data_IF_631857879130
#
_entry.id   IF_631857879130
#
_cell.length_a   1.000
_cell.length_b   1.000
_cell.length_c   1.000
_cell.angle_alpha   90.00
_cell.angle_beta   90.00
_cell.angle_gamma   90.00
#
_symmetry.space_group_name_H-M   'P 1'
#
loop_
_entity.id
_entity.type
_entity.pdbx_description
1 polymer ?
#
# COMPACT_ATOMS: atom_id res chain seq x y z
N UNK A 1 10.52 0.70 39.75
CA UNK A 1 11.03 1.14 38.55
C UNK A 1 9.91 1.65 37.52
N UNK A 2 9.75 3.49 37.51
CA UNK A 2 8.34 3.51 36.78
C UNK A 2 8.50 3.60 35.12
N UNK A 3 7.65 2.53 34.12
CA UNK A 3 7.86 2.65 33.06
C UNK A 3 6.93 4.06 32.66
N UNK A 4 8.07 5.15 32.59
CA UNK A 4 7.87 5.83 31.46
C UNK A 4 7.33 5.73 29.77
N UNK A 5 6.31 5.11 29.86
CA UNK A 5 4.92 4.71 28.41
C UNK A 5 5.61 6.32 27.71
N UNK A 6 6.48 5.55 26.50
CA UNK A 6 6.83 6.81 25.61
C UNK A 6 5.55 7.02 24.67
N UNK A 7 4.88 8.13 24.79
CA UNK A 7 3.57 8.19 24.03
C UNK A 7 4.13 9.08 23.11
N UNK A 8 3.99 8.79 21.38
CA UNK A 8 4.37 9.72 20.73
C UNK A 8 4.35 10.81 21.11
N UNK A 9 4.96 11.64 20.91
CA UNK A 9 4.78 12.92 21.01
C UNK A 9 3.55 13.46 19.89
N UNK A 10 2.43 14.49 20.18
CA UNK A 10 2.01 15.17 19.60
C UNK A 10 2.31 15.84 17.94
N UNK A 11 1.81 15.21 17.36
CA UNK A 11 2.74 16.08 16.10
C UNK A 11 2.56 17.45 15.88
N UNK A 12 3.38 18.16 16.35
CA UNK A 12 3.40 19.66 16.03
C UNK A 12 2.70 19.92 15.56
N UNK A 13 1.64 21.05 15.24
CA UNK A 13 0.81 21.49 14.24
C UNK A 13 1.76 22.28 13.02
N UNK A 14 1.77 22.06 12.23
CA UNK A 14 2.74 22.15 11.02
C UNK A 14 2.51 23.81 10.80
N UNK A 15 3.60 24.54 11.01
CA UNK A 15 3.95 25.48 10.67
C UNK A 15 4.32 26.02 9.73
N UNK A 16 4.35 24.44 9.00
CA UNK A 16 4.89 24.77 7.29
C UNK A 16 4.20 23.93 6.40
N UNK A 17 2.53 24.22 6.47
CA UNK A 17 1.67 23.60 5.85
C UNK A 17 1.52 24.43 4.80
N UNK A 18 1.74 24.28 3.39
CA UNK A 18 1.18 25.39 2.10
C UNK A 18 -0.08 25.70 1.90
N UNK A 19 -0.29 26.87 1.67
CA UNK A 19 -1.70 27.78 1.54
C UNK A 19 -2.06 27.06 0.67
N UNK A 20 -3.81 26.19 1.08
CA UNK A 20 -4.65 25.72 0.19
C UNK A 20 -4.51 26.24 -1.29
N UNK A 21 -4.53 26.77 -1.54
CA UNK A 21 -4.28 27.88 -2.66
C UNK A 21 -3.03 27.51 -3.58
N UNK A 22 -2.39 27.31 -2.90
CA UNK A 22 -0.77 26.65 -3.55
C UNK A 22 -0.86 24.93 -3.86
N UNK A 23 -1.87 24.61 -2.86
CA UNK A 23 -2.20 22.87 -3.14
C UNK A 23 -2.91 22.88 -4.50
N UNK A 24 -4.06 23.78 -4.55
CA UNK A 24 -4.91 23.67 -6.21
C UNK A 24 -4.18 24.42 -6.52
N UNK A 25 -3.42 25.02 -7.49
CA UNK A 25 -3.02 25.86 -7.95
C UNK A 25 -2.65 25.24 -9.54
N UNK A 26 -1.96 23.77 -9.31
CA UNK A 26 -1.14 22.85 -10.44
C UNK A 26 -2.48 21.45 -10.14
N UNK A 27 -3.61 21.21 -9.53
CA UNK A 27 -3.76 20.00 -9.51
C UNK A 27 -5.67 19.46 -10.59
N UNK A 28 -4.47 18.47 -11.17
CA UNK A 28 -4.64 17.46 -12.11
C UNK A 28 -6.05 16.44 -10.88
N UNK A 29 -6.99 16.04 -11.31
CA UNK A 29 -7.98 14.52 -10.85
C UNK A 29 -8.29 13.81 -12.58
N UNK A 30 -7.16 12.67 -12.33
CA UNK A 30 -7.21 11.95 -13.35
C UNK A 30 -8.70 10.66 -12.98
N UNK A 31 -8.94 9.81 -13.86
CA UNK A 31 -9.28 8.56 -14.05
C UNK A 31 -8.92 7.39 -14.59
N UNK A 32 -8.33 6.62 -13.94
CA UNK A 32 -7.70 5.60 -14.66
C UNK A 32 -8.30 4.00 -14.52
N UNK A 33 -8.12 3.46 -16.10
CA UNK A 33 -9.31 2.52 -15.63
C UNK A 33 -8.23 1.15 -15.57
N UNK A 34 -8.62 0.02 -14.72
CA UNK A 34 -7.91 -1.55 -14.49
C UNK A 34 -8.16 -2.27 -15.13
N UNK A 35 -6.98 -3.35 -15.62
CA UNK A 35 -7.20 -4.10 -16.59
C UNK A 35 -7.95 -5.73 -15.81
N UNK A 36 -8.69 -5.31 -14.71
CA UNK A 36 -9.12 -6.24 -13.81
C UNK A 36 -9.91 -5.50 -12.55
N UNK A 37 -10.66 -5.35 -12.03
CA UNK A 37 -11.56 -5.46 -10.91
C UNK A 37 -10.30 -5.54 -9.34
N UNK A 38 -10.51 -4.47 -8.74
CA UNK A 38 -9.44 -4.56 -7.66
C UNK A 38 -10.41 -3.57 -6.09
N UNK A 39 -10.16 -4.33 -5.25
CA UNK A 39 -11.03 -3.65 -4.21
C UNK A 39 -12.29 -3.36 -4.41
N UNK A 40 -13.44 -4.10 -5.31
CA UNK A 40 -14.42 -3.56 -5.78
C UNK A 40 -14.67 -2.02 -6.91
N UNK A 41 -13.17 -1.64 -7.49
CA UNK A 41 -13.02 -0.99 -8.18
C UNK A 41 -12.51 -1.11 -9.58
N UNK A 42 -13.42 -0.40 -10.59
CA UNK A 42 -12.74 -0.91 -11.94
C UNK A 42 -11.96 0.29 -12.74
N UNK A 43 -12.07 1.53 -12.07
CA UNK A 43 -11.46 3.13 -12.17
C UNK A 43 -11.27 3.75 -10.90
N UNK A 44 -9.76 4.12 -10.91
CA UNK A 44 -9.12 4.30 -10.22
C UNK A 44 -8.81 5.91 -10.04
N UNK A 45 -9.56 7.13 -9.17
CA UNK A 45 -9.46 8.26 -9.22
C UNK A 45 -8.34 8.65 -8.19
N UNK A 46 -7.39 9.69 -8.90
CA UNK A 46 -6.01 10.39 -7.99
C UNK A 46 -6.07 11.90 -8.71
N UNK A 47 -6.00 12.55 -7.49
CA UNK A 47 -5.44 13.92 -7.85
C UNK A 47 -4.63 14.05 -7.43
N UNK A 48 -3.62 14.46 -8.37
CA UNK A 48 -1.88 14.74 -8.65
C UNK A 48 -2.13 16.36 -8.33
N UNK A 49 -1.14 16.45 -7.73
CA UNK A 49 -0.15 18.15 -7.04
C UNK A 49 1.29 18.54 -7.12
N UNK A 50 0.81 19.51 -7.53
CA UNK A 50 2.57 20.34 -8.01
C UNK A 50 3.12 20.99 -6.89
N UNK A 51 4.15 20.30 -5.81
CA UNK A 51 5.16 20.81 -4.73
C UNK A 51 6.25 21.53 -5.26
N UNK A 52 7.04 22.34 -4.53
CA UNK A 52 8.41 22.71 -4.90
C UNK A 52 9.55 21.11 -5.16
N UNK A 53 8.88 20.38 -4.48
CA UNK A 53 9.95 18.87 -4.58
C UNK A 53 9.38 18.12 -6.16
N UNK A 54 8.44 18.58 -6.59
CA UNK A 54 7.90 18.06 -8.02
C UNK A 54 6.50 17.18 -8.13
N UNK A 55 6.04 16.48 -8.86
CA UNK A 55 4.75 15.69 -8.59
C UNK A 55 4.26 14.84 -7.53
N UNK A 56 2.92 14.90 -6.71
CA UNK A 56 2.55 13.95 -5.57
C UNK A 56 1.38 13.82 -5.61
N UNK A 57 0.85 12.67 -4.77
CA UNK A 57 -0.58 12.06 -5.08
C UNK A 57 -1.00 12.04 -3.95
N UNK A 58 -2.26 12.31 -3.45
CA UNK A 58 -3.25 12.85 -3.43
C UNK A 58 -4.87 11.71 -3.22
N UNK A 59 -4.42 10.56 -2.99
CA UNK A 59 -5.33 9.48 -3.99
C UNK A 59 -6.31 8.51 -2.94
N UNK A 60 -6.92 9.03 -2.12
CA UNK A 60 -7.38 7.92 -1.20
C UNK A 60 -8.84 7.29 -1.26
N UNK A 61 -9.22 6.60 -1.18
CA UNK A 61 -9.82 5.35 -1.48
C UNK A 61 -11.29 6.47 -1.19
N UNK A 62 -12.45 6.38 -2.08
CA UNK A 62 -13.72 7.29 -1.83
C UNK A 62 -14.88 6.77 -0.99
N UNK A 63 -14.88 5.79 -0.20
CA UNK A 63 -15.35 4.97 0.93
C UNK A 63 -14.44 5.63 2.35
N UNK A 64 -13.13 5.96 2.32
CA UNK A 64 -12.58 6.88 3.32
C UNK A 64 -12.72 7.88 3.58
N UNK A 65 -13.57 8.53 5.00
CA UNK A 65 -13.91 9.73 5.30
C UNK A 65 -12.92 11.01 5.31
N UNK A 66 -13.13 11.82 5.47
CA UNK A 66 -12.17 12.66 5.53
C UNK A 66 -10.71 12.86 6.43
N UNK A 67 -11.41 12.64 7.74
CA UNK A 67 -10.05 12.35 8.88
C UNK A 67 -9.48 11.25 8.25
N UNK A 68 -9.73 10.27 7.78
CA UNK A 68 -8.91 9.10 7.37
C UNK A 68 -8.17 9.73 5.91
N UNK A 69 -8.52 10.32 5.01
CA UNK A 69 -8.18 10.92 4.58
C UNK A 69 -7.25 12.30 4.71
N UNK A 70 -7.27 12.90 5.75
CA UNK A 70 -6.58 13.57 6.27
C UNK A 70 -4.76 12.92 6.39
N UNK A 71 -4.66 11.73 6.43
CA UNK A 71 -3.22 11.32 6.55
C UNK A 71 -2.80 11.62 5.05
N UNK A 72 -3.42 10.95 3.89
CA UNK A 72 -3.18 10.96 2.26
C UNK A 72 -2.67 12.34 1.77
N UNK A 73 -3.89 13.32 2.42
CA UNK A 73 -3.05 14.74 1.92
C UNK A 73 -2.20 15.24 2.93
N UNK A 74 -1.80 14.72 3.99
CA UNK A 74 -0.53 14.79 4.84
C UNK A 74 0.59 14.27 4.23
N UNK A 75 0.58 13.18 3.31
CA UNK A 75 1.67 12.33 2.87
C UNK A 75 1.74 12.94 1.33
N UNK A 76 1.06 13.61 0.83
CA UNK A 76 1.11 14.32 -0.23
C UNK A 76 2.00 15.38 -0.39
N UNK A 77 1.79 16.38 0.58
CA UNK A 77 2.68 17.45 1.41
C UNK A 77 3.71 16.99 1.57
N UNK A 78 3.93 16.26 2.35
CA UNK A 78 5.46 15.66 2.93
C UNK A 78 6.16 15.55 1.69
N UNK A 79 5.72 14.85 0.32
CA UNK A 79 6.12 14.73 -0.69
C UNK A 79 6.77 15.53 -1.64
N UNK A 80 5.30 16.31 -1.67
CA UNK A 80 5.69 17.59 -2.36
C UNK A 80 6.23 19.02 -2.22
N UNK A 81 6.19 18.70 -0.85
CA UNK A 81 6.77 20.12 0.07
C UNK A 81 8.24 19.78 0.47
N UNK A 82 8.36 18.50 1.06
CA UNK A 82 9.67 18.28 2.06
C UNK A 82 10.69 17.61 1.17
N UNK A 83 11.93 17.81 1.69
CA UNK A 83 12.81 16.76 0.66
C UNK A 83 13.19 15.53 1.27
N UNK A 84 12.62 14.53 0.69
CA UNK A 84 13.00 13.12 0.52
C UNK A 84 14.27 12.63 1.57
N UNK A 85 14.42 11.83 2.21
CA UNK A 85 15.15 11.42 2.87
C UNK A 85 16.18 10.80 1.47
N UNK A 86 17.79 10.67 1.87
CA UNK A 86 18.94 10.36 1.17
C UNK A 86 18.31 8.46 0.84
N UNK A 87 18.51 8.46 -0.36
CA UNK A 87 18.19 7.09 -0.85
C UNK A 87 19.58 6.36 -0.27
N UNK A 88 19.51 4.56 -0.01
CA UNK A 88 20.38 4.23 0.40
C UNK A 88 20.72 3.16 -1.16
N UNK A 89 19.60 3.17 -1.77
CA UNK A 89 19.31 2.04 -3.15
C UNK A 89 18.84 3.05 -4.00
N UNK A 90 19.25 2.45 -5.28
CA UNK A 90 19.06 3.11 -6.69
C UNK A 90 17.13 2.56 -7.50
N UNK A 91 17.42 0.81 -6.71
CA UNK A 91 16.37 0.26 -7.58
C UNK A 91 15.47 -0.51 -6.33
N UNK A 92 14.19 -0.96 -5.92
CA UNK A 92 13.48 -1.42 -4.98
C UNK A 92 12.80 -2.82 -5.73
N UNK A 93 13.40 -3.81 -5.03
CA UNK A 93 12.42 -5.00 -5.67
C UNK A 93 11.00 -5.43 -5.10
N UNK A 94 10.62 -5.56 -6.11
CA UNK A 94 8.76 -5.81 -6.41
C UNK A 94 8.19 -6.78 -6.22
N UNK A 95 7.58 -7.25 -5.29
CA UNK A 95 6.30 -8.45 -5.97
C UNK A 95 5.30 -7.87 -6.89
N UNK A 96 4.55 -8.75 -7.49
CA UNK A 96 3.42 -9.12 -7.89
C UNK A 96 2.09 -8.85 -7.45
N UNK A 97 1.11 -8.48 -7.95
CA UNK A 97 0.19 -8.59 -7.17
C UNK A 97 -0.94 -9.27 -7.70
N UNK A 98 -1.59 -10.31 -7.36
CA UNK A 98 -2.63 -10.75 -8.16
C UNK A 98 -4.03 -11.01 -7.29
N UNK A 99 -5.19 -10.18 -8.18
CA UNK A 99 -6.42 -9.56 -7.81
C UNK A 99 -6.84 -11.06 -7.31
N UNK A 100 -7.89 -11.18 -6.58
CA UNK A 100 -9.24 -12.60 -6.37
C UNK A 100 -9.67 -12.37 -7.86
N UNK A 101 -9.23 -12.62 -8.88
CA UNK A 101 -9.28 -13.90 -10.01
C UNK A 101 -9.63 -14.99 -10.42
N UNK A 102 -10.35 -15.21 -11.34
CA UNK A 102 -10.50 -16.73 -11.96
C UNK A 102 -9.00 -17.50 -11.99
N UNK A 103 -9.19 -18.59 -11.71
CA UNK A 103 -7.93 -19.54 -12.09
C UNK A 103 -7.22 -19.28 -13.41
N UNK A 104 -7.89 -19.03 -14.23
CA UNK A 104 -7.61 -19.51 -15.26
C UNK A 104 -7.39 -18.24 -16.31
N UNK A 105 -7.39 -16.89 -15.44
CA UNK A 105 -6.84 -15.69 -15.81
C UNK A 105 -5.41 -15.52 -15.03
N UNK A 106 -4.84 -16.16 -14.21
CA UNK A 106 -3.42 -16.26 -13.23
C UNK A 106 -2.42 -15.90 -14.20
N UNK A 107 -2.26 -16.91 -15.16
CA UNK A 107 -1.36 -16.37 -15.72
C UNK A 107 -1.05 -15.35 -16.64
N UNK A 108 -2.35 -14.46 -17.20
CA UNK A 108 -2.54 -13.58 -18.16
C UNK A 108 -1.90 -12.25 -17.37
N UNK A 109 -2.85 -12.62 -15.71
CA UNK A 109 -2.36 -11.35 -14.96
C UNK A 109 -0.85 -11.20 -14.34
N UNK A 110 -0.29 -12.62 -14.46
CA UNK A 110 1.25 -12.43 -13.56
C UNK A 110 2.28 -11.78 -14.81
N UNK A 111 1.83 -12.31 -16.15
CA UNK A 111 2.74 -12.10 -16.88
C UNK A 111 2.86 -10.42 -17.50
N UNK A 112 2.09 -9.55 -16.36
CA UNK A 112 2.24 -8.09 -17.04
C UNK A 112 3.59 -7.73 -15.68
N UNK A 113 3.77 -8.77 -15.11
CA UNK A 113 4.71 -8.05 -13.88
C UNK A 113 6.00 -8.95 -14.33
N UNK A 114 7.11 -8.38 -15.13
CA UNK A 114 7.96 -9.02 -15.59
C UNK A 114 9.14 -9.50 -14.49
N UNK A 115 9.99 -10.67 -14.81
CA UNK A 115 11.16 -10.82 -13.88
C UNK A 115 10.67 -11.05 -12.32
N UNK A 116 9.13 -10.26 -12.23
CA UNK A 116 9.29 -10.23 -10.46
C UNK A 116 9.20 -12.29 -10.15
N UNK A 117 9.69 -12.62 -8.68
CA UNK A 117 9.65 -13.31 -8.36
C UNK A 117 9.34 -13.95 -7.16
N UNK A 118 8.41 -12.80 -6.54
CA UNK A 118 7.48 -12.67 -5.56
C UNK A 118 5.77 -12.58 -6.13
N UNK A 119 5.17 -12.98 -5.19
CA UNK A 119 3.74 -12.76 -5.70
C UNK A 119 2.70 -12.86 -4.31
N UNK A 120 2.39 -11.91 -4.37
CA UNK A 120 0.94 -11.63 -3.30
C UNK A 120 -0.07 -11.79 -3.55
N UNK A 121 -1.01 -13.00 -3.54
CA UNK A 121 -2.39 -13.29 -3.86
C UNK A 121 -3.16 -12.45 -3.09
N UNK A 122 -4.25 -12.24 -3.48
CA UNK A 122 -5.79 -11.83 -2.56
C UNK A 122 -6.56 -13.33 -2.29
N UNK A 123 -6.53 -13.06 -1.18
CA UNK A 123 -7.58 -14.42 -0.63
C UNK A 123 -8.89 -13.43 0.02
N UNK A 124 -9.54 -14.62 0.35
CA UNK A 124 -10.91 -13.63 1.72
C UNK A 124 -11.61 -13.10 0.69
N UNK A 125 -12.24 -12.99 -1.04
CA UNK A 125 -12.83 -12.31 -1.37
C UNK A 125 -14.06 -12.52 -1.13
N UNK A 126 -15.22 -11.82 -0.73
CA UNK A 126 -16.25 -11.89 -0.75
C UNK A 126 -17.36 -12.55 -1.71
N UNK A 127 -17.71 -13.42 -1.50
CA UNK A 127 -18.40 -14.40 -2.56
C UNK A 127 -17.80 -15.64 -2.83
N UNK A 128 -16.63 -15.87 -2.29
CA UNK A 128 -15.41 -16.23 -3.13
C UNK A 128 -15.21 -17.76 -2.31
N UNK A 129 -15.12 -19.12 -2.06
CA UNK A 129 -14.68 -20.06 -1.11
C UNK A 129 -13.58 -19.91 -1.10
N UNK A 130 -12.79 -20.67 0.15
CA UNK A 130 -11.47 -21.17 0.39
C UNK A 130 -10.94 -22.26 -0.31
N UNK A 131 -11.99 -23.07 -1.46
CA UNK A 131 -11.44 -23.72 -2.31
C UNK A 131 -10.67 -23.06 -3.89
N UNK A 132 -11.23 -21.87 -3.97
CA UNK A 132 -11.12 -20.94 -5.15
C UNK A 132 -9.80 -19.95 -4.62
N UNK A 133 -9.22 -19.82 -3.56
CA UNK A 133 -8.29 -19.11 -2.83
C UNK A 133 -7.45 -20.56 -2.90
N UNK A 134 -7.19 -21.70 -2.59
CA UNK A 134 -6.16 -22.67 -2.46
C UNK A 134 -6.30 -22.72 -4.45
N UNK A 135 -6.84 -22.96 -4.85
CA UNK A 135 -6.52 -23.13 -6.75
C UNK A 135 -5.68 -21.88 -7.08
N UNK A 136 -6.13 -20.46 -6.66
CA UNK A 136 -5.47 -19.47 -7.46
C UNK A 136 -3.45 -19.62 -6.95
N UNK A 137 -3.90 -20.29 -5.34
CA UNK A 137 -2.48 -20.01 -5.04
C UNK A 137 -1.69 -21.34 -5.85
N UNK A 138 -2.33 -22.42 -6.03
CA UNK A 138 -1.65 -23.52 -6.71
C UNK A 138 -1.14 -22.86 -8.07
N UNK A 139 -2.24 -22.36 -8.91
CA UNK A 139 -1.58 -21.80 -10.31
C UNK A 139 -0.91 -20.82 -9.96
N UNK A 140 -0.58 -19.97 -9.00
CA UNK A 140 0.82 -19.20 -8.39
C UNK A 140 1.74 -19.83 -8.52
N UNK A 141 1.69 -20.81 -7.76
CA UNK A 141 2.86 -21.76 -7.42
C UNK A 141 3.25 -22.50 -8.75
N UNK A 142 2.24 -22.63 -9.82
CA UNK A 142 2.83 -23.44 -11.14
C UNK A 142 3.46 -22.23 -12.17
N UNK A 143 2.91 -20.87 -12.02
CA UNK A 143 3.69 -20.21 -12.38
C UNK A 143 4.93 -19.86 -12.42
N UNK A 144 5.17 -19.85 -10.55
CA UNK A 144 6.54 -19.28 -10.29
C UNK A 144 7.61 -19.90 -10.36
N UNK A 145 7.07 -21.76 -9.88
CA UNK A 145 7.63 -22.81 -10.37
C UNK A 145 8.47 -22.48 -8.33
N UNK A 146 9.42 -23.81 -7.73
CA UNK A 146 9.57 -23.99 -6.69
C UNK A 146 10.33 -22.64 -5.94
N UNK A 147 11.06 -21.98 -6.52
CA UNK A 147 11.88 -21.16 -5.71
C UNK A 147 10.68 -19.83 -5.59
N UNK A 148 9.91 -19.46 -6.29
CA UNK A 148 8.81 -18.04 -6.16
C UNK A 148 8.85 -18.48 -4.90
N UNK A 149 8.66 -17.05 -4.26
CA UNK A 149 7.59 -16.30 -3.39
C UNK A 149 6.30 -15.90 -3.27
N UNK A 150 5.64 -16.92 -2.56
CA UNK A 150 4.04 -16.75 -2.07
C UNK A 150 3.40 -15.92 -1.20
N UNK A 151 2.57 -15.06 -1.13
CA UNK A 151 2.30 -14.35 -0.17
C UNK A 151 0.57 -14.31 -0.17
N UNK A 152 0.09 -14.19 0.78
CA UNK A 152 -1.45 -14.39 0.82
C UNK A 152 -1.96 -13.16 1.57
N UNK A 153 -3.29 -12.69 1.04
CA UNK A 153 -3.31 -11.62 1.46
C UNK A 153 -4.99 -11.17 1.99
N UNK A 154 -5.48 -11.30 2.91
CA UNK A 154 -6.86 -11.94 3.26
C UNK A 154 -7.61 -10.64 3.51
N UNK A 155 -6.69 -8.98 3.86
CA UNK A 155 -7.47 -7.73 4.03
C UNK A 155 -8.89 -8.15 5.36
N UNK A 156 -8.02 -8.94 6.41
CA UNK A 156 -9.12 -9.20 7.10
C UNK A 156 -10.78 -9.96 7.18
N UNK A 157 -10.40 -10.60 5.78
CA UNK A 157 -11.45 -11.34 5.89
C UNK A 157 -12.31 -12.42 6.44
N UNK A 158 -10.95 -12.50 7.23
CA UNK A 158 -11.13 -14.08 8.09
C UNK A 158 -11.48 -13.94 9.61
N UNK A 159 -12.35 -14.69 10.24
CA UNK A 159 -11.89 -14.80 11.78
C UNK A 159 -10.94 -15.78 12.08
N UNK A 160 -10.53 -16.11 13.40
CA UNK A 160 -9.06 -16.71 13.58
C UNK A 160 -9.28 -18.66 13.18
N UNK A 161 -10.65 -18.69 13.39
CA UNK A 161 -10.73 -20.28 13.09
C UNK A 161 -10.72 -20.45 11.09
N UNK A 162 -11.62 -19.15 10.46
CA UNK A 162 -11.60 -19.34 9.49
C UNK A 162 -9.67 -19.14 8.90
N UNK A 163 -9.04 -18.17 9.68
CA UNK A 163 -7.48 -18.25 9.20
C UNK A 163 -6.56 -19.33 9.46
N UNK A 164 -7.07 -19.84 11.02
CA UNK A 164 -6.16 -21.07 10.98
C UNK A 164 -6.54 -21.87 10.16
N UNK A 165 -7.86 -22.55 9.52
CA UNK A 165 -8.30 -23.11 8.75
C UNK A 165 -7.57 -23.34 7.31
N UNK A 166 -7.53 -22.03 6.80
CA UNK A 166 -6.91 -21.53 5.26
C UNK A 166 -5.18 -21.76 5.42
N UNK A 167 -4.75 -21.52 6.04
CA UNK A 167 -3.17 -21.93 7.03
C UNK A 167 -2.85 -22.87 6.53
N UNK A 168 -4.05 -24.04 7.01
CA UNK A 168 -3.48 -25.52 7.32
C UNK A 168 -4.23 -25.69 5.36
N UNK A 169 -4.54 -25.44 4.79
CA UNK A 169 -5.18 -25.87 3.55
C UNK A 169 -3.95 -25.09 2.60
N UNK A 170 -2.87 -23.84 2.64
CA UNK A 170 -2.33 -23.75 2.12
C UNK A 170 -0.84 -23.89 2.12
N UNK A 171 -0.84 -24.89 3.67
CA UNK A 171 0.74 -25.05 3.91
C UNK A 171 1.51 -25.72 2.97
N UNK A 172 1.18 -26.74 2.16
CA UNK A 172 1.65 -26.79 1.16
C UNK A 172 1.85 -26.28 0.00
N UNK A 173 2.36 -24.93 -0.16
CA UNK A 173 2.63 -23.93 -1.19
C UNK A 173 4.09 -23.10 -0.46
N UNK A 174 4.42 -23.12 0.79
CA UNK A 174 5.70 -22.47 1.56
C UNK A 174 5.62 -21.38 0.77
N UNK A 175 4.08 -20.37 2.01
CA UNK A 175 4.18 -19.07 2.06
C UNK A 175 5.01 -18.55 2.76
N UNK A 176 5.07 -17.18 2.26
CA UNK A 176 5.99 -15.92 2.89
C UNK A 176 5.73 -15.34 3.99
N UNK A 177 4.46 -15.09 4.05
CA UNK A 177 3.69 -14.88 5.02
C UNK A 177 2.18 -14.61 4.72
N UNK A 178 1.44 -14.36 5.92
CA UNK A 178 0.00 -13.77 5.83
C UNK A 178 -0.05 -12.81 6.10
N UNK A 179 -0.62 -11.70 5.56
CA UNK A 179 -1.08 -10.42 5.17
C UNK A 179 -2.28 -10.66 5.77
N UNK A 180 -2.69 -9.74 6.90
CA UNK A 180 -3.94 -9.49 7.62
C UNK A 180 -5.09 -10.35 7.69
N UNK A 181 -4.91 -11.51 8.27
CA UNK A 181 -5.71 -12.59 7.99
C UNK A 181 -6.91 -12.32 8.84
N UNK A 182 -7.03 -11.74 9.99
CA UNK A 182 -8.05 -10.98 11.23
C UNK A 182 -8.09 -9.53 10.79
N UNK A 183 -9.71 -9.62 11.26
CA UNK A 183 -9.83 -7.83 11.70
C UNK A 183 -9.18 -7.50 12.53
N UNK A 184 -8.78 -7.79 13.89
CA UNK A 184 -8.50 -6.87 14.72
C UNK A 184 -7.34 -7.37 15.36
N UNK A 185 -6.37 -6.09 16.39
CA UNK A 185 -5.08 -7.06 16.85
C UNK A 185 -5.07 -8.23 17.72
N UNK A 186 -6.30 -8.16 18.53
CA UNK A 186 -6.49 -9.51 19.18
C UNK A 186 -6.61 -10.47 18.36
N UNK A 187 -7.02 -10.61 17.56
CA UNK A 187 -7.42 -11.99 16.72
C UNK A 187 -6.22 -12.06 15.94
N UNK A 188 -5.65 -11.66 15.88
CA UNK A 188 -3.98 -11.61 15.13
C UNK A 188 -3.12 -12.14 16.19
N UNK A 189 -2.68 -11.91 17.35
CA UNK A 189 -2.25 -11.82 18.38
C UNK A 189 -2.51 -13.40 18.71
N UNK A 190 -3.96 -14.04 18.81
CA UNK A 190 -4.43 -15.30 18.97
C UNK A 190 -4.15 -16.22 18.16
N UNK A 191 -4.23 -15.67 17.02
CA UNK A 191 -3.70 -16.69 15.33
C UNK A 191 -2.67 -16.86 15.33
N UNK A 192 -1.67 -15.79 15.50
CA UNK A 192 -0.19 -16.33 15.97
C UNK A 192 -0.30 -17.20 17.06
N UNK A 193 -0.50 -17.02 18.01
CA UNK A 193 -0.27 -18.57 19.15
C UNK A 193 -0.47 -19.60 18.25
N UNK A 194 -1.51 -19.85 17.62
CA UNK A 194 -2.15 -20.39 17.14
C UNK A 194 -1.21 -21.31 15.99
N UNK A 195 -0.20 -20.56 15.59
CA UNK A 195 0.09 -20.71 14.02
C UNK A 195 1.79 -20.85 14.54
N UNK A 196 2.21 -20.81 15.99
CA UNK A 196 3.36 -20.64 16.47
C UNK A 196 4.17 -21.75 15.97
N UNK A 197 3.85 -23.15 15.75
CA UNK A 197 4.85 -24.00 15.23
C UNK A 197 4.81 -24.37 14.26
N UNK A 198 4.20 -23.89 13.32
CA UNK A 198 4.57 -23.81 11.80
C UNK A 198 5.39 -22.84 11.18
N UNK A 199 5.81 -22.01 11.79
CA UNK A 199 6.65 -20.84 11.46
C UNK A 199 6.52 -20.09 10.37
N UNK A 200 4.63 -20.05 10.06
CA UNK A 200 4.52 -19.03 9.49
C UNK A 200 4.07 -17.71 9.70
N UNK A 201 5.08 -16.75 9.27
CA UNK A 201 4.54 -15.73 9.74
C UNK A 201 3.40 -14.66 9.64
N UNK A 202 2.83 -13.77 10.89
CA UNK A 202 1.92 -12.94 9.75
C UNK A 202 2.37 -11.15 9.52
N UNK A 203 1.94 -11.29 8.67
CA UNK A 203 1.85 -9.60 8.41
C UNK A 203 1.03 -8.46 8.58
N UNK A 204 1.01 -7.69 9.37
CA UNK A 204 -0.04 -6.55 9.57
C UNK A 204 0.00 -5.30 8.77
N UNK A 205 -1.18 -5.15 7.81
CA UNK A 205 -1.91 -3.86 6.93
C UNK A 205 -2.47 -2.59 7.81
N UNK A 206 -3.61 -3.46 7.76
CA UNK A 206 -5.01 -2.68 8.18
C UNK A 206 -4.83 -2.17 9.84
N UNK A 207 -4.13 -3.14 10.30
CA UNK A 207 -4.42 -3.03 12.08
C UNK A 207 -2.78 -1.78 12.41
N UNK A 208 -2.32 -1.73 11.06
CA UNK A 208 -1.12 -0.49 11.18
C UNK A 208 -1.54 0.94 10.80
N UNK A 209 -2.36 0.94 9.25
CA UNK A 209 -2.59 2.13 8.84
C UNK A 209 -3.93 2.64 9.31
N UNK A 210 -4.88 2.34 9.45
CA UNK A 210 -6.21 2.25 10.24
C UNK A 210 -6.28 2.50 11.30
N UNK A 211 -5.42 1.99 12.24
CA UNK A 211 -4.94 2.03 13.48
C UNK A 211 -5.18 3.67 14.06
N UNK A 212 -6.13 4.08 15.25
CA UNK A 212 -5.58 4.95 15.76
C UNK A 212 -4.09 5.60 16.86
N UNK A 213 -3.32 4.05 16.07
CA UNK A 213 -2.25 3.51 17.18
C UNK A 213 -1.39 2.77 16.32
N UNK A 214 -0.72 3.27 15.16
CA UNK A 214 -0.48 2.26 14.29
C UNK A 214 1.01 1.24 15.07
N UNK A 215 1.52 1.57 16.49
CA UNK A 215 2.34 0.78 17.34
C UNK A 215 0.84 -0.20 17.98
N UNK A 216 0.30 -0.27 17.77
CA UNK A 216 -0.43 -1.17 18.88
C UNK A 216 -0.56 -2.62 18.79
N UNK A 217 -0.29 -3.11 17.45
CA UNK A 217 -0.09 -4.05 16.77
C UNK A 217 1.64 -4.85 17.43
N UNK A 218 2.40 -3.83 17.04
CA UNK A 218 4.07 -4.20 17.45
C UNK A 218 3.75 -4.97 18.87
N UNK A 219 3.34 -3.80 20.33
CA UNK A 219 3.04 -3.80 21.42
C UNK A 219 2.41 -4.83 22.14
N UNK A 220 1.29 -5.61 21.93
CA UNK A 220 0.83 -6.42 21.41
C UNK A 220 1.37 -7.78 20.70
N UNK A 221 2.37 -7.68 20.42
CA UNK A 221 2.75 -8.44 19.66
C UNK A 221 2.14 -9.76 18.55
N UNK A 222 1.47 -8.88 17.96
CA UNK A 222 -0.15 -9.66 17.01
C UNK A 222 0.78 -10.29 15.62
N UNK A 223 2.00 -9.72 15.72
CA UNK A 223 2.54 -10.08 13.96
C UNK A 223 3.83 -9.91 13.80
N UNK A 224 4.64 -10.57 13.19
CA UNK A 224 5.90 -10.65 12.83
C UNK A 224 6.70 -9.93 11.64
N UNK A 225 6.03 -9.05 11.10
CA UNK A 225 6.32 -8.09 10.21
C UNK A 225 5.37 -6.83 9.83
N UNK A 226 5.28 -5.81 9.43
CA UNK A 226 4.78 -4.81 9.62
C UNK A 226 4.29 -4.26 7.57
N UNK A 227 3.27 -4.25 6.97
CA UNK A 227 3.35 -3.74 6.00
C UNK A 227 3.03 -2.25 5.83
N UNK A 228 3.88 -1.53 5.31
CA UNK A 228 4.16 -0.06 5.48
C UNK A 228 3.43 0.68 4.44
N UNK A 229 2.60 1.45 4.20
CA UNK A 229 2.13 2.54 2.90
C UNK A 229 2.29 4.04 3.51
N UNK A 230 3.02 4.62 2.60
CA UNK A 230 3.06 6.13 2.97
C UNK A 230 2.00 6.78 3.09
N UNK A 231 1.63 6.89 2.04
CA UNK A 231 0.07 7.34 1.85
C UNK A 231 -0.75 7.53 3.14
N UNK A 232 -1.13 6.37 3.53
CA UNK A 232 -1.69 6.22 4.57
C UNK A 232 -1.82 6.34 6.10
N UNK A 233 -0.22 6.46 5.99
CA UNK A 233 0.46 6.68 7.30
C UNK A 233 1.01 8.12 7.64
N UNK A 234 0.39 9.04 6.63
CA UNK A 234 1.04 10.67 6.34
C UNK A 234 2.38 11.08 6.14
N UNK A 235 2.93 10.02 4.73
CA UNK A 235 3.91 10.65 4.17
C UNK A 235 5.24 9.51 4.71
N UNK A 236 5.84 10.00 4.39
CA UNK A 236 7.69 9.24 4.41
C UNK A 236 8.58 9.28 5.77
N UNK A 237 8.17 10.68 6.45
CA UNK A 237 8.87 11.13 7.80
C UNK A 237 8.07 10.06 8.57
N UNK A 238 6.89 10.50 8.76
CA UNK A 238 6.14 9.46 9.57
C UNK A 238 6.28 8.45 9.48
N UNK A 239 6.02 7.56 8.66
CA UNK A 239 6.46 6.21 7.86
C UNK A 239 7.89 5.78 8.65
N UNK A 240 8.67 6.23 8.73
CA UNK A 240 10.02 6.24 9.12
C UNK A 240 10.03 6.24 10.64
N UNK A 241 9.90 7.08 11.11
CA UNK A 241 9.59 6.52 12.87
C UNK A 241 8.22 5.70 13.11
N UNK A 242 7.24 5.65 12.42
CA UNK A 242 6.48 4.19 13.07
C UNK A 242 7.43 3.14 12.48
N UNK A 243 8.36 2.80 11.54
CA UNK A 243 9.13 1.87 11.76
C UNK A 243 10.51 1.75 12.39
N UNK A 244 10.75 2.68 13.01
CA UNK A 244 11.86 2.70 13.90
C UNK A 244 11.23 2.67 15.28
N UNK A 245 10.39 3.14 15.10
CA UNK A 245 9.54 3.21 16.99
C UNK A 245 9.19 1.36 17.10
N UNK A 246 8.56 0.53 15.85
CA UNK A 246 8.11 -0.39 15.87
C UNK A 246 8.97 -1.32 15.99
N UNK A 247 10.30 -1.83 15.68
CA UNK A 247 11.43 -2.60 15.84
C UNK A 247 11.26 -3.94 14.94
N UNK A 248 10.34 -3.80 14.12
CA UNK A 248 10.15 -5.05 13.79
C UNK A 248 10.29 -4.82 11.62
N UNK A 249 10.21 -6.04 11.69
CA UNK A 249 10.86 -6.27 9.72
C UNK A 249 9.82 -5.50 9.21
N UNK A 250 9.89 -5.11 8.14
CA UNK A 250 8.80 -3.99 6.98
C UNK A 250 8.58 -4.13 5.86
N UNK A 251 7.84 -4.18 5.28
CA UNK A 251 7.64 -4.57 3.77
C UNK A 251 6.76 -3.14 2.97
N UNK A 252 7.45 -2.63 2.47
CA UNK A 252 6.89 -1.28 1.84
C UNK A 252 5.83 -1.59 0.86
N UNK A 253 4.45 -1.22 0.81
CA UNK A 253 3.45 -1.65 0.18
C UNK A 253 3.23 -0.29 -0.32
N UNK A 254 1.91 -0.48 -1.61
CA UNK A 254 1.03 0.84 -2.17
C UNK A 254 -0.39 0.45 -1.97
N UNK A 255 -1.16 1.49 -2.24
CA UNK A 255 -2.85 1.68 -1.88
C UNK A 255 -3.21 1.46 -3.19
N UNK A 256 -2.52 1.31 -4.37
CA UNK A 256 -3.19 1.26 -5.92
C UNK A 256 -2.96 2.85 -6.41
N UNK A 257 -1.62 3.12 -6.38
CA UNK A 257 -1.41 4.90 -6.90
C UNK A 257 -1.00 4.72 -7.89
N UNK A 258 -0.95 5.66 -9.03
CA UNK A 258 -0.61 6.02 -10.33
C UNK A 258 1.11 6.30 -9.68
N UNK A 259 2.18 6.04 -10.85
CA UNK A 259 3.24 6.17 -11.09
C UNK A 259 3.71 7.28 -9.98
N UNK A 260 2.80 8.00 -9.91
CA UNK A 260 3.14 9.37 -8.88
C UNK A 260 3.38 9.21 -7.02
N UNK A 261 2.12 8.08 -6.85
CA UNK A 261 2.15 7.35 -5.39
C UNK A 261 3.57 6.57 -5.43
N UNK A 262 3.56 5.98 -6.12
CA UNK A 262 4.43 4.82 -6.54
C UNK A 262 5.89 5.07 -6.14
N UNK A 263 6.14 6.50 -6.61
CA UNK A 263 7.44 7.11 -6.40
C UNK A 263 7.56 7.63 -5.00
N UNK A 264 6.56 7.81 -4.49
CA UNK A 264 6.94 8.12 -3.54
C UNK A 264 7.24 6.80 -2.10
N UNK A 265 6.25 5.54 -2.39
CA UNK A 265 6.83 4.39 -2.19
C UNK A 265 7.90 4.14 -2.14
N UNK A 266 8.51 4.04 -3.53
CA UNK A 266 9.80 3.46 -3.70
C UNK A 266 10.86 4.80 -3.51
N UNK A 267 10.76 5.72 -2.95
CA UNK A 267 11.59 7.11 -1.96
C UNK A 267 11.19 6.25 -0.62
N UNK A 268 10.09 6.10 0.19
CA UNK A 268 9.99 5.59 1.50
C UNK A 268 11.45 3.95 1.57
N UNK A 269 10.81 3.22 0.72
CA UNK A 269 11.50 1.83 0.83
C UNK A 269 13.02 1.92 0.68
N UNK A 270 13.43 2.96 -0.13
CA UNK A 270 15.13 3.33 -0.44
C UNK A 270 15.56 4.26 0.45
N UNK A 271 14.75 4.86 1.53
CA UNK A 271 15.20 5.29 3.02
C UNK A 271 15.46 4.13 4.24
N UNK A 272 14.86 2.93 4.09
CA UNK A 272 14.94 2.04 4.74
C UNK A 272 16.16 1.32 4.54
N UNK A 273 16.85 0.96 5.83
CA UNK A 273 18.26 0.75 5.82
C UNK A 273 18.04 -1.26 5.32
N UNK A 274 17.06 -1.67 6.44
CA UNK A 274 17.18 -3.16 6.21
C UNK A 274 15.61 -3.39 5.16
N UNK A 275 16.10 -4.19 3.68
CA UNK A 275 14.72 -4.43 3.63
C UNK A 275 14.34 -5.57 3.01
N UNK A 276 14.26 -6.66 3.98
CA UNK A 276 14.52 -8.40 3.26
C UNK A 276 13.39 -8.24 2.85
N UNK A 277 11.83 -8.08 2.44
CA UNK A 277 11.18 -8.34 1.31
C UNK A 277 10.64 -7.47 -0.16
N UNK A 278 10.59 -8.23 -1.06
CA UNK A 278 9.76 -7.25 -2.17
C UNK A 278 8.77 -6.96 -2.13
N UNK A 279 8.74 -5.60 -2.55
CA UNK A 279 8.23 -4.79 -1.72
C UNK A 279 6.92 -4.58 -2.58
N UNK A 280 5.47 -4.44 -2.23
CA UNK A 280 3.92 -4.40 -3.10
C UNK A 280 3.99 -3.01 -3.88
N UNK A 281 5.33 -2.73 -4.96
CA UNK A 281 4.95 -1.23 -5.50
C UNK A 281 5.21 -1.36 -6.87
N UNK A 282 4.27 -2.64 -7.81
CA UNK A 282 4.44 -2.97 -9.23
C UNK A 282 2.75 -2.52 -9.21
N UNK A 283 1.40 -2.00 -8.29
CA UNK A 283 0.80 -2.19 -9.05
C UNK A 283 0.08 -1.14 -9.97
N UNK A 284 1.18 -0.66 -10.35
CA UNK A 284 0.90 0.32 -11.57
C UNK A 284 0.72 -0.58 -12.79
N UNK A 285 1.12 -2.14 -13.12
CA UNK A 285 1.06 -3.53 -13.61
C UNK A 285 -0.68 -3.54 -13.72
N UNK A 286 -1.23 -3.24 -13.16
CA UNK A 286 -3.19 -3.34 -13.06
C UNK A 286 -3.74 -2.15 -13.97
N UNK A 287 -2.96 -0.96 -13.87
CA UNK A 287 -3.78 0.21 -14.52
C UNK A 287 -3.83 -0.69 -16.44
N UNK A 288 -4.47 -0.16 -17.04
CA UNK A 288 -4.49 -0.28 -18.55
C UNK A 288 -3.55 0.84 -18.82
N UNK A 289 -3.43 2.11 -18.47
CA UNK A 289 -2.09 3.03 -18.62
C UNK A 289 -2.00 4.27 -17.12
N UNK A 290 -1.16 4.77 -17.60
CA UNK A 290 -0.60 5.61 -16.07
C UNK A 290 -0.82 7.22 -17.40
N UNK A 291 -0.25 8.32 -15.86
CA UNK A 291 -0.23 9.47 -16.31
C UNK A 291 1.40 9.69 -16.20
N UNK A 292 2.48 9.07 -16.31
CA UNK A 292 3.71 9.57 -16.31
C UNK A 292 3.96 9.17 -17.11
N UNK A 293 4.73 10.42 -17.83
CA UNK A 293 5.74 9.77 -19.35
C UNK A 293 6.82 8.81 -19.50
N UNK A 294 7.22 8.51 -17.99
CA UNK A 294 7.93 7.01 -18.07
C UNK A 294 7.72 6.24 -17.09
N UNK A 295 6.28 5.23 -16.77
CA UNK A 295 5.50 4.61 -15.70
C UNK A 295 6.70 3.80 -15.28
N UNK A 296 6.02 3.87 -13.88
CA UNK A 296 7.08 2.32 -12.88
C UNK A 296 6.52 1.31 -13.07
N UNK A 297 6.55 0.71 -14.20
CA UNK A 297 6.26 -0.31 -14.25
C UNK A 297 7.29 -1.31 -13.68
N UNK A 298 7.66 -2.81 -13.32
CA UNK A 298 8.56 -3.77 -13.34
C UNK A 298 9.14 -4.04 -14.23
N UNK A 299 10.45 -3.68 -14.05
CA UNK A 299 11.25 -4.09 -14.92
C UNK A 299 12.20 -5.54 -14.31
N UNK A 300 12.62 -6.40 -14.72
CA UNK A 300 13.46 -7.66 -14.24
C UNK A 300 13.29 -7.43 -12.45
N UNK A 301 11.71 -7.77 -12.28
CA UNK A 301 11.72 -7.79 -10.61
C UNK A 301 11.84 -6.30 -9.90
N UNK A 302 12.00 -5.42 -10.43
CA UNK A 302 12.53 -4.28 -10.00
C UNK A 302 11.82 -2.97 -10.73
N UNK A 303 11.68 -1.59 -9.34
CA UNK A 303 11.13 -0.49 -10.35
C UNK A 303 12.47 0.65 -9.69
N UNK A 304 12.84 1.53 -11.07
CA UNK A 304 13.40 2.51 -10.14
C UNK A 304 13.20 3.55 -8.92
N UNK A 305 14.39 4.27 -8.32
CA UNK A 305 13.60 5.33 -7.56
C UNK A 305 14.21 6.39 -7.90
N UNK A 306 12.56 7.16 -8.47
CA UNK A 306 12.91 8.38 -9.33
C UNK A 306 11.91 9.40 -9.04
N UNK A 307 11.95 10.08 -9.04
CA UNK A 307 10.26 11.27 -9.49
C UNK A 307 9.94 10.87 -10.41
N UNK A 308 8.60 11.17 -10.58
CA UNK A 308 8.03 10.66 -12.05
C UNK A 308 7.80 12.36 -12.56
N UNK A 309 7.59 12.27 -13.75
CA UNK A 309 7.09 13.75 -14.92
C UNK A 309 5.80 12.97 -15.43
N UNK A 310 5.00 14.52 -15.18
CA UNK A 310 3.65 13.81 -16.26
C UNK A 310 3.68 14.30 -17.38
N UNK A 311 2.79 13.31 -18.50
CA UNK A 311 2.24 13.05 -19.72
C UNK A 311 1.14 13.97 -19.78
N UNK A 312 1.27 15.40 -20.52
CA UNK A 312 0.42 15.80 -21.01
C UNK A 312 -0.83 15.90 -21.37
N UNK A 313 -0.86 14.32 -22.67
CA UNK A 313 -1.35 14.21 -23.49
C UNK A 313 -2.58 12.98 -22.66
N UNK A 314 -1.82 12.19 -21.60
CA UNK A 314 -2.20 11.35 -21.02
C UNK A 314 -3.56 11.97 -19.78
N UNK A 315 -2.55 13.45 -19.26
CA UNK A 315 -3.82 14.27 -18.54
C UNK A 315 -5.05 14.83 -18.60
N UNK A 316 -4.62 14.71 -20.04
CA UNK A 316 -5.61 15.07 -20.94
C UNK A 316 -6.56 14.00 -21.03
N UNK A 317 -6.60 12.84 -21.61
CA UNK A 317 -6.95 11.53 -21.86
C UNK A 317 -7.73 10.97 -20.88
N UNK A 318 -7.35 11.01 -19.82
CA UNK A 318 -7.41 10.55 -18.37
C UNK A 318 -8.08 11.30 -17.42
N UNK A 319 -8.01 12.66 -17.66
CA UNK A 319 -9.19 14.05 -16.83
C UNK A 319 -10.29 12.90 -16.50
N UNK A 320 -10.55 13.38 -15.39
CA UNK A 320 -12.24 12.76 -14.74
C UNK A 320 -12.81 14.20 -14.98
N UNK A 321 -14.38 13.60 -15.23
CA UNK A 321 -15.32 14.63 -14.99
C UNK A 321 -15.48 15.76 -14.24
N UNK A 322 -16.00 16.71 -14.98
CA UNK A 322 -15.71 18.03 -14.17
C UNK A 322 -16.61 17.78 -12.63
N UNK A 323 -17.84 17.23 -12.70
CA UNK A 323 -18.23 17.37 -10.98
C UNK A 323 -17.20 16.03 -10.22
N UNK A 324 -16.34 15.45 -10.46
CA UNK A 324 -15.85 14.67 -9.81
C UNK A 324 -14.30 15.20 -9.26
N UNK A 325 -13.79 16.12 -10.72
CA UNK A 325 -13.27 17.40 -9.73
C UNK A 325 -13.74 18.28 -9.17
N UNK A 326 -14.77 18.88 -8.93
CA UNK A 326 -15.49 19.94 -7.74
C UNK A 326 -15.61 18.85 -6.83
N UNK A 327 -16.13 17.28 -6.81
CA UNK A 327 -16.04 16.99 -5.11
C UNK A 327 -14.49 16.63 -4.93
N UNK A 328 -13.63 16.18 -5.66
CA UNK A 328 -12.51 15.58 -5.07
C UNK A 328 -11.47 17.17 -4.61
N UNK A 329 -11.78 18.42 -5.04
CA UNK A 329 -11.09 19.59 -4.33
C UNK A 329 -12.10 20.22 -3.03
N UNK A 330 -13.31 20.04 -2.98
CA UNK A 330 -14.16 20.10 -2.07
C UNK A 330 -13.46 18.79 -0.87
N UNK A 331 -13.30 17.56 -0.98
CA UNK A 331 -13.10 16.93 -0.24
C UNK A 331 -11.55 17.14 0.64
N UNK A 332 -10.72 17.89 -0.36
CA UNK A 332 -8.94 18.10 -0.11
C UNK A 332 -9.31 19.22 0.73
N UNK A 333 -10.17 20.47 0.29
CA UNK A 333 -10.26 21.13 1.77
C UNK A 333 -10.67 20.89 2.87
N UNK A 334 -11.64 19.95 3.03
CA UNK A 334 -12.15 19.37 4.01
C UNK A 334 -10.93 18.22 4.87
N UNK A 335 -10.11 17.66 4.05
CA UNK A 335 -8.97 16.89 4.47
C UNK A 335 -8.05 18.31 5.02
N UNK A 336 -7.86 19.15 4.50
CA UNK A 336 -6.82 20.19 5.15
C UNK A 336 -7.40 21.13 5.78
N UNK A 337 -8.95 20.89 6.06
CA UNK A 337 -9.79 20.91 7.58
C UNK A 337 -9.24 20.76 8.70
N UNK A 338 -8.94 19.08 8.87
CA UNK A 338 -8.34 18.44 9.55
C UNK A 338 -7.29 18.70 9.84
N UNK A 339 -6.26 18.58 8.88
CA UNK A 339 -4.69 19.42 9.05
C UNK A 339 -4.39 20.25 10.16
N UNK A 340 -4.83 21.09 9.73
CA UNK A 340 -5.36 22.81 10.26
C UNK A 340 -5.64 22.25 12.17
N UNK A 341 -6.49 21.33 12.44
CA UNK A 341 -6.62 21.10 13.68
C UNK A 341 -6.11 20.23 14.77
N UNK A 342 -5.15 19.37 13.86
CA UNK A 342 -4.13 18.07 14.90
C UNK A 342 -2.37 19.10 15.50
#
# INVERSE_FOLDING_TARGET
MSSRGCRLSPMRPPDDLPPLAELLAEAHLVALPLVTRFRSIELREAMLLRGPQGWTEFSPFTDYGDAEASAWLRAAIDFGWREAPAPLRDRIPVNATLPAVAVEEVDAVLARFAGTRTVKVKVAEPGQMLADDVARVKATRAFLGPEGRIRVDANGGWNVDEAEHAAHALAGFDLEYLEQPCATVDELAELRGRLHDWQLPIAADESVRKADDPLAVARAGAADLLVIKAQPLGGIHRALEIIAEAGLPVVVSSALETSVGISMGAALAAAIPELDYDCGLATVGLFQADVATTPLIAADGSIPVTRVELDEDALTRFAAADVRGLWWRARLERCYSHLLVE
#
